data_IF_940651718314
#
_entry.id   IF_940651718314
#
_cell.length_a   1.000
_cell.length_b   1.000
_cell.length_c   1.000
_cell.angle_alpha   90.00
_cell.angle_beta   90.00
_cell.angle_gamma   90.00
#
_symmetry.space_group_name_H-M   'P 1'
#
loop_
_entity.id
_entity.type
_entity.pdbx_description
1 polymer ?
#
# COMPACT_ATOMS: atom_id res chain seq x y z
N UNK A 1 13.52 14.48 7.74
CA UNK A 1 13.75 15.61 6.58
C UNK A 1 15.21 16.60 6.93
N UNK A 2 15.34 16.28 7.40
CA UNK A 2 17.25 17.09 8.20
C UNK A 2 17.77 16.70 7.38
N UNK A 3 18.32 15.75 6.72
CA UNK A 3 19.38 15.12 6.05
C UNK A 3 19.03 14.69 4.55
N UNK A 4 18.21 15.72 3.70
CA UNK A 4 18.00 15.32 2.10
C UNK A 4 16.94 14.59 2.00
N UNK A 5 16.44 14.88 0.37
CA UNK A 5 15.46 13.95 -0.06
C UNK A 5 15.21 12.61 -0.05
N UNK A 6 16.44 11.63 1.09
CA UNK A 6 16.78 10.55 0.82
C UNK A 6 15.92 9.16 1.66
N UNK A 7 15.50 10.06 2.54
CA UNK A 7 14.79 9.14 3.42
C UNK A 7 13.20 9.47 3.26
N UNK A 8 12.95 8.26 2.72
CA UNK A 8 11.31 7.99 2.50
C UNK A 8 10.27 8.22 3.58
N UNK A 9 9.17 9.08 3.53
CA UNK A 9 8.64 9.22 4.85
C UNK A 9 6.56 8.20 4.38
N UNK A 10 6.54 7.95 4.91
CA UNK A 10 5.10 6.97 4.98
C UNK A 10 4.09 7.67 3.65
N UNK A 11 4.35 8.84 4.13
CA UNK A 11 3.24 9.56 3.11
C UNK A 11 3.87 9.77 2.07
N UNK A 12 4.93 10.13 1.57
CA UNK A 12 5.51 10.01 0.50
C UNK A 12 5.64 8.68 -0.73
N UNK A 13 5.32 7.66 0.36
CA UNK A 13 5.20 6.55 -0.30
C UNK A 13 4.20 6.49 -0.57
N UNK A 14 2.54 6.56 0.45
CA UNK A 14 1.32 6.52 -0.25
C UNK A 14 1.00 7.44 -1.00
N UNK A 15 1.55 8.77 -1.44
CA UNK A 15 1.39 9.77 -2.31
C UNK A 15 1.81 9.27 -3.82
N UNK A 16 2.93 8.22 -3.88
CA UNK A 16 3.43 7.64 -4.85
C UNK A 16 2.85 6.48 -5.38
N UNK A 17 2.34 5.69 -4.47
CA UNK A 17 1.05 4.18 -4.70
C UNK A 17 -0.13 4.93 -5.56
N UNK A 18 -0.48 6.69 -4.80
CA UNK A 18 -1.61 6.46 -5.36
C UNK A 18 -1.48 7.54 -6.74
N UNK A 19 -0.22 8.05 -7.41
CA UNK A 19 -0.15 8.61 -8.30
C UNK A 19 0.10 7.41 -9.30
N UNK A 20 0.58 6.73 -8.84
CA UNK A 20 1.22 4.96 -9.78
C UNK A 20 -0.72 4.33 -10.04
N UNK A 21 -1.49 3.87 -9.14
CA UNK A 21 -2.70 3.42 -9.08
C UNK A 21 -3.51 4.32 -9.63
N UNK A 22 -3.41 5.60 -9.63
CA UNK A 22 -4.37 6.75 -10.54
C UNK A 22 -4.44 6.58 -12.10
N UNK A 23 -2.71 6.05 -12.50
CA UNK A 23 -2.64 6.17 -13.53
C UNK A 23 -2.30 4.44 -14.23
N UNK A 24 -2.74 3.71 -13.55
CA UNK A 24 -3.24 2.38 -13.80
C UNK A 24 -4.64 2.00 -14.03
N UNK A 25 -5.29 2.37 -13.44
CA UNK A 25 -7.11 2.58 -13.14
C UNK A 25 -7.78 3.98 -14.53
N UNK A 26 -6.71 4.78 -14.47
CA UNK A 26 -7.16 5.62 -15.85
C UNK A 26 -6.99 4.85 -17.35
N UNK A 27 -5.88 4.05 -17.07
CA UNK A 27 -5.59 3.09 -18.21
C UNK A 27 -6.81 2.04 -18.69
N UNK A 28 -7.05 1.64 -17.85
CA UNK A 28 -7.95 0.12 -16.56
C UNK A 28 -9.82 0.94 -17.64
N UNK A 29 -10.03 2.07 -17.58
CA UNK A 29 -11.18 3.10 -17.22
C UNK A 29 -11.74 2.53 -15.82
N UNK A 30 -11.24 2.08 -14.71
CA UNK A 30 -11.86 2.15 -13.86
C UNK A 30 -11.56 3.08 -12.61
N UNK A 31 -12.19 3.36 -11.34
CA UNK A 31 -12.89 4.71 -10.85
C UNK A 31 -11.61 4.81 -10.05
N UNK A 32 -11.51 6.32 -10.91
CA UNK A 32 -9.87 6.44 -10.52
C UNK A 32 -9.82 7.33 -9.04
N UNK A 33 -10.61 7.97 -8.68
CA UNK A 33 -11.01 8.16 -7.04
C UNK A 33 -11.04 7.72 -6.21
N UNK A 34 -11.87 6.27 -6.49
CA UNK A 34 -12.18 5.12 -5.54
C UNK A 34 -10.48 4.64 -5.73
N UNK A 35 -9.99 4.43 -6.90
CA UNK A 35 -8.52 3.58 -6.61
C UNK A 35 -7.56 4.57 -5.86
N UNK A 36 -7.47 5.76 -5.70
CA UNK A 36 -6.51 7.05 -4.88
C UNK A 36 -7.01 7.31 -3.75
N UNK A 37 -8.23 6.65 -3.40
CA UNK A 37 -8.79 6.95 -2.10
C UNK A 37 -8.33 5.42 -1.30
N UNK A 38 -8.31 4.43 -1.92
CA UNK A 38 -8.15 3.26 -1.21
C UNK A 38 -6.38 3.19 -1.10
N UNK A 39 -5.88 3.73 -1.90
CA UNK A 39 -4.11 3.61 -2.27
C UNK A 39 -3.89 4.90 -0.77
N UNK A 40 -3.89 5.66 -0.99
CA UNK A 40 -4.21 6.78 0.17
C UNK A 40 -4.32 5.98 1.62
N UNK A 41 -5.13 5.37 1.87
CA UNK A 41 -5.90 4.53 3.00
C UNK A 41 -5.37 3.53 3.66
N UNK A 42 -4.60 2.88 2.64
CA UNK A 42 -4.36 0.88 2.89
C UNK A 42 -3.40 1.15 4.14
N UNK A 43 -2.27 1.77 4.30
CA UNK A 43 -1.45 1.61 5.20
C UNK A 43 -1.39 2.12 6.71
N UNK A 44 -2.62 3.56 6.29
CA UNK A 44 -2.99 4.19 7.63
C UNK A 44 -2.76 3.21 9.15
N UNK A 45 -3.43 1.96 9.15
CA UNK A 45 -3.05 1.09 10.42
C UNK A 45 -1.57 0.92 10.86
N UNK A 46 -0.55 0.84 9.63
CA UNK A 46 0.87 0.32 10.33
C UNK A 46 1.36 0.83 11.08
N UNK A 47 2.07 0.25 12.31
CA UNK A 47 2.90 0.38 13.56
C UNK A 47 3.94 0.86 13.11
N UNK A 48 4.91 1.89 13.84
CA UNK A 48 6.88 2.22 13.49
C UNK A 48 7.16 0.73 13.60
N UNK A 49 7.96 0.44 12.70
CA UNK A 49 8.95 -0.48 12.39
C UNK A 49 8.64 -1.44 11.25
N UNK A 50 7.62 -0.84 10.36
CA UNK A 50 6.66 -1.90 9.36
C UNK A 50 6.02 -3.12 9.86
N UNK A 51 6.06 -4.60 9.11
CA UNK A 51 6.28 -6.23 9.56
C UNK A 51 6.78 -6.45 10.94
N UNK A 52 7.80 -5.99 10.96
CA UNK A 52 8.64 -6.29 12.16
C UNK A 52 7.87 -5.69 13.47
N UNK A 53 7.99 -4.23 13.09
CA UNK A 53 6.81 -3.70 14.55
C UNK A 53 5.20 -4.66 15.04
N UNK A 54 4.75 -4.92 13.70
CA UNK A 54 3.42 -5.16 13.45
C UNK A 54 3.81 -6.56 14.39
N UNK A 55 4.53 -7.73 14.02
CA UNK A 55 5.37 -8.88 14.60
C UNK A 55 5.15 -8.55 15.99
N UNK A 56 5.43 -7.51 16.54
CA UNK A 56 6.65 -7.84 17.71
C UNK A 56 4.82 -7.13 18.60
N UNK A 57 4.47 -6.23 18.20
CA UNK A 57 3.00 -5.77 18.66
C UNK A 57 1.74 -6.60 18.95
N UNK A 58 1.92 -7.47 17.77
CA UNK A 58 0.83 -8.57 17.63
C UNK A 58 0.81 -9.69 18.52
N UNK A 59 2.23 -10.27 19.09
CA UNK A 59 3.02 -11.32 20.21
C UNK A 59 2.99 -10.41 21.66
N UNK A 60 3.12 -8.93 21.46
CA UNK A 60 2.06 -8.52 22.83
C UNK A 60 1.17 -8.12 23.26
N UNK A 61 0.40 -8.24 22.07
CA UNK A 61 -1.10 -7.98 22.45
C UNK A 61 -1.70 -9.27 22.28
N UNK A 62 -1.45 -10.48 22.68
CA UNK A 62 -1.68 -11.90 22.40
C UNK A 62 -2.95 -12.02 23.50
N UNK A 63 -3.15 -11.72 24.25
CA UNK A 63 -3.67 -11.60 25.59
C UNK A 63 -5.39 -10.52 24.93
N UNK A 64 -4.93 -9.79 23.95
CA UNK A 64 -5.88 -8.77 23.64
C UNK A 64 -6.43 -8.84 22.18
N UNK A 65 -6.41 -10.02 21.64
CA UNK A 65 -6.81 -9.91 20.55
C UNK A 65 -5.89 -10.04 19.37
N UNK A 66 -4.60 -9.85 20.06
CA UNK A 66 -3.21 -9.24 18.92
C UNK A 66 -3.25 -8.24 18.24
N UNK A 67 -3.12 -7.93 17.44
CA UNK A 67 -2.68 -6.37 16.52
C UNK A 67 -2.69 -6.94 15.17
N UNK A 68 -3.23 -6.22 14.25
CA UNK A 68 -3.29 -6.18 12.55
C UNK A 68 -3.42 -5.07 12.01
N UNK A 69 -2.68 -4.48 11.36
CA UNK A 69 -2.56 -3.26 10.45
C UNK A 69 -4.17 -2.58 9.48
N UNK A 70 -4.76 -4.04 9.23
CA UNK A 70 -6.02 -3.71 8.36
C UNK A 70 -6.79 -3.67 9.37
N UNK A 71 -7.27 -4.44 10.58
CA UNK A 71 -7.72 -4.15 11.58
C UNK A 71 -7.84 -2.84 12.13
N UNK A 72 -6.43 -2.63 12.52
CA UNK A 72 -6.44 -0.91 13.02
C UNK A 72 -6.84 0.15 11.89
N UNK A 73 -6.46 -0.07 10.53
CA UNK A 73 -7.21 1.30 9.68
C UNK A 73 -8.45 1.22 9.46
N UNK A 74 -9.26 0.32 9.38
CA UNK A 74 -10.53 0.00 9.78
C UNK A 74 -10.93 0.91 10.77
N UNK A 75 -10.38 0.55 12.05
CA UNK A 75 -10.47 0.99 13.19
C UNK A 75 -10.51 2.76 13.54
N UNK A 76 -9.14 2.87 13.08
CA UNK A 76 -9.03 4.38 13.03
C UNK A 76 -9.96 4.89 12.05
N UNK A 77 -10.13 4.69 10.70
CA UNK A 77 -11.38 5.29 9.49
C UNK A 77 -12.72 5.39 10.05
N UNK A 78 -13.43 4.17 10.99
CA UNK A 78 -14.53 4.24 11.31
C UNK A 78 -15.05 4.52 12.72
N UNK A 79 -13.81 5.04 13.48
CA UNK A 79 -14.10 5.23 15.09
C UNK A 79 -13.47 6.12 15.46
N UNK A 80 -11.80 5.97 15.42
CA UNK A 80 -11.13 6.60 16.05
C UNK A 80 -11.03 8.25 15.40
N UNK A 81 -10.70 8.53 14.52
CA UNK A 81 -10.82 9.56 13.41
C UNK A 81 -12.35 10.92 14.17
N UNK A 82 -12.33 11.34 15.05
CA UNK A 82 -13.25 12.46 15.11
C UNK A 82 -13.25 13.92 14.24
N UNK A 83 -13.90 13.75 13.30
CA UNK A 83 -13.99 15.16 12.60
C UNK A 83 -15.16 15.42 12.81
N UNK A 84 -16.38 14.87 12.53
CA UNK A 84 -17.89 15.18 12.28
C UNK A 84 -18.13 14.96 13.97
N UNK A 85 -19.19 16.49 14.08
CA UNK A 85 -19.96 16.07 15.58
C UNK A 85 -20.92 15.13 15.42
N UNK A 86 -21.94 14.45 14.28
CA UNK A 86 -22.58 13.48 14.09
C UNK A 86 -22.40 12.31 14.01
N UNK A 87 -20.76 11.74 13.89
CA UNK A 87 -20.99 10.34 13.81
C UNK A 87 -19.52 10.73 14.08
N UNK A 88 -18.79 9.06 14.51
CA UNK A 88 -17.13 8.52 14.61
C UNK A 88 -16.60 8.05 13.12
N UNK A 89 -15.85 8.50 13.57
CA UNK A 89 -15.14 7.93 12.00
C UNK A 89 -15.13 9.18 10.80
N UNK A 90 -14.70 8.53 9.52
CA UNK A 90 -14.73 9.44 8.08
C UNK A 90 -15.69 9.49 7.43
N UNK A 91 -16.77 8.60 7.82
CA UNK A 91 -17.76 8.37 6.76
C UNK A 91 -17.70 7.99 5.48
N UNK A 92 -16.58 6.91 5.42
CA UNK A 92 -16.00 6.19 4.08
C UNK A 92 -17.48 5.31 3.37
N UNK A 93 -17.53 5.73 2.24
CA UNK A 93 -18.05 4.66 1.28
C UNK A 93 -18.06 3.26 1.46
N UNK A 94 -18.31 2.45 1.49
CA UNK A 94 -18.69 0.79 1.36
C UNK A 94 -17.46 0.36 0.44
N UNK A 95 -17.21 0.64 -0.54
CA UNK A 95 -15.98 0.51 -1.10
C UNK A 95 -14.71 1.00 -1.04
N UNK A 96 -14.54 2.23 -0.09
CA UNK A 96 -13.39 2.47 0.18
C UNK A 96 -13.34 1.21 1.00
N UNK A 97 -13.63 1.62 2.22
CA UNK A 97 -13.88 0.22 3.85
C UNK A 97 -13.60 -1.41 3.18
N UNK A 98 -14.10 -1.68 2.43
CA UNK A 98 -13.53 -3.09 1.02
C UNK A 98 -12.43 -3.16 0.80
N UNK A 99 -11.86 -2.11 0.08
CA UNK A 99 -11.04 -2.04 -0.56
C UNK A 99 -9.20 -1.54 0.66
N UNK A 100 -9.48 -1.33 1.63
CA UNK A 100 -8.66 -0.62 2.94
C UNK A 100 -8.39 -1.97 3.20
N UNK A 101 -9.59 -3.22 3.53
CA UNK A 101 -9.24 -4.20 3.93
C UNK A 101 -8.69 -5.46 3.25
N UNK A 102 -9.75 -5.21 1.98
CA UNK A 102 -8.95 -6.35 0.99
C UNK A 102 -8.16 -6.39 -0.02
N UNK A 103 -7.16 -5.64 0.29
CA UNK A 103 -6.37 -5.03 -0.95
C UNK A 103 -5.02 -6.00 -1.02
N UNK A 104 -5.21 -6.87 -0.08
CA UNK A 104 -4.25 -7.91 0.07
C UNK A 104 -4.72 -9.31 -0.13
N UNK A 105 -6.06 -9.01 -0.63
CA UNK A 105 -6.66 -10.04 -1.36
C UNK A 105 -7.48 -10.59 0.07
N UNK A 106 -8.84 -11.59 -0.36
CA UNK A 106 -10.14 -12.20 0.27
C UNK A 106 -8.93 -12.94 1.99
N UNK A 107 -10.21 -12.65 2.65
CA UNK A 107 -9.68 -12.64 4.12
C UNK A 107 -10.39 -14.08 4.44
N UNK A 108 -9.86 -15.27 4.14
CA UNK A 108 -10.43 -16.21 4.27
C UNK A 108 -9.80 -17.37 5.98
N UNK A 109 -8.99 -16.90 6.50
CA UNK A 109 -8.57 -17.53 7.52
C UNK A 109 -7.51 -16.45 9.26
N UNK A 110 -8.45 -16.36 9.92
CA UNK A 110 -7.42 -15.80 10.95
C UNK A 110 -8.09 -14.07 10.83
N UNK A 111 -9.23 -13.64 10.50
CA UNK A 111 -10.26 -12.59 10.95
C UNK A 111 -9.82 -11.99 11.55
N UNK A 112 -9.29 -10.94 12.16
CA UNK A 112 -9.13 -9.53 13.05
C UNK A 112 -10.52 -9.80 14.15
N UNK A 113 -10.81 -9.62 15.01
CA UNK A 113 -12.11 -9.42 15.62
C UNK A 113 -12.94 -8.32 15.40
N UNK A 114 -11.93 -6.97 15.48
CA UNK A 114 -12.81 -5.87 15.00
C UNK A 114 -13.22 -5.87 13.55
N UNK A 115 -12.42 -6.30 12.77
CA UNK A 115 -13.35 -6.84 11.27
C UNK A 115 -14.01 -7.61 11.10
N UNK A 116 -14.48 -8.64 11.65
CA UNK A 116 -15.38 -9.46 11.92
C UNK A 116 -16.80 -8.88 12.33
N UNK A 117 -16.13 -8.21 13.70
CA UNK A 117 -17.35 -7.48 14.25
C UNK A 117 -17.76 -6.04 13.37
N UNK A 118 -17.22 -5.69 12.80
CA UNK A 118 -17.81 -4.58 11.73
C UNK A 118 -18.50 -4.94 10.02
N UNK A 119 -17.98 -6.28 9.67
CA UNK A 119 -18.61 -7.09 8.77
C UNK A 119 -19.91 -7.29 9.32
N UNK A 120 -20.21 -7.99 10.63
CA UNK A 120 -21.48 -8.52 10.76
C UNK A 120 -22.40 -7.21 10.88
N UNK A 121 -22.20 -6.09 10.72
CA UNK A 121 -22.91 -5.35 11.06
C UNK A 121 -23.30 -4.34 9.40
N UNK A 122 -21.81 -4.69 8.48
CA UNK A 122 -21.94 -3.73 7.17
C UNK A 122 -21.84 -4.67 5.85
N UNK A 123 -21.44 -5.81 5.84
CA UNK A 123 -21.33 -7.10 5.27
C UNK A 123 -20.05 -6.70 3.95
N UNK A 124 -19.18 -6.98 4.47
CA UNK A 124 -17.60 -6.38 3.56
C UNK A 124 -17.49 -7.21 2.59
N UNK A 125 -18.51 -8.33 2.52
CA UNK A 125 -17.87 -9.43 1.83
C UNK A 125 -16.20 -10.12 1.59
N UNK A 126 -15.80 -10.38 2.97
CA UNK A 126 -14.58 -10.52 3.16
C UNK A 126 -13.96 -12.16 2.56
N UNK A 127 -14.60 -13.13 2.06
CA UNK A 127 -14.09 -13.93 1.56
C UNK A 127 -14.16 -14.07 -0.20
N UNK A 128 -14.68 -12.79 -0.47
CA UNK A 128 -14.82 -12.76 -1.89
C UNK A 128 -13.35 -11.94 -2.18
N UNK A 129 -12.89 -11.88 -3.75
CA UNK A 129 -12.29 -10.82 -3.91
C UNK A 129 -12.23 -9.65 -4.11
N UNK A 130 -11.01 -8.58 -3.60
CA UNK A 130 -11.67 -7.26 -3.89
C UNK A 130 -11.97 -6.59 -5.13
N UNK A 131 -12.52 -4.98 -4.78
CA UNK A 131 -13.11 -4.48 -6.53
C UNK A 131 -11.52 -4.26 -7.08
N UNK A 132 -11.81 -4.23 -7.95
CA UNK A 132 -10.76 -3.86 -9.51
C UNK A 132 -9.83 -3.09 -8.90
N UNK A 133 -10.39 -1.77 -8.34
CA UNK A 133 -9.79 -0.69 -7.87
C UNK A 133 -8.80 -0.98 -6.28
N UNK A 134 -9.28 -1.63 -5.93
CA UNK A 134 -8.56 -2.20 -4.79
C UNK A 134 -7.49 -3.47 -5.13
N UNK A 135 -7.48 -3.87 -5.82
CA UNK A 135 -6.52 -4.73 -6.87
C UNK A 135 -5.41 -3.80 -7.44
N UNK A 136 -5.76 -2.86 -8.15
CA UNK A 136 -4.91 -2.02 -8.60
C UNK A 136 -4.45 -0.91 -7.77
N UNK A 137 -4.90 -0.70 -6.34
CA UNK A 137 -3.93 -0.17 -5.56
C UNK A 137 -2.57 -0.89 -4.59
N UNK A 138 -3.05 -2.31 -4.68
CA UNK A 138 -2.21 -3.16 -3.93
C UNK A 138 -0.70 -3.97 -5.24
N UNK A 139 -1.20 -4.01 -6.68
CA UNK A 139 0.01 -3.82 -7.56
C UNK A 139 0.84 -2.13 -7.33
N UNK A 140 -0.16 -1.65 -7.27
CA UNK A 140 0.98 0.09 -7.44
C UNK A 140 1.79 -0.04 -6.04
N UNK A 141 1.06 -0.24 -4.72
CA UNK A 141 2.07 -0.97 -4.02
C UNK A 141 3.29 -1.57 -4.06
N UNK A 142 3.11 -2.38 -4.44
CA UNK A 142 4.32 -3.30 -4.88
C UNK A 142 5.34 -2.98 -5.88
N UNK A 143 4.83 -1.80 -7.17
CA UNK A 143 5.38 -1.60 -7.89
C UNK A 143 6.25 -0.44 -7.50
N UNK A 144 5.79 0.50 -6.32
CA UNK A 144 6.27 1.96 -5.37
C UNK A 144 7.21 1.52 -4.55
N UNK A 145 7.15 -0.20 -3.82
CA UNK A 145 7.71 -0.71 -3.32
C UNK A 145 9.38 -1.06 -3.92
N UNK A 146 9.04 -1.76 -4.74
CA UNK A 146 10.22 -2.37 -5.78
C UNK A 146 11.00 -2.08 -6.04
N UNK A 147 10.59 -0.03 -6.85
CA UNK A 147 11.26 0.50 -7.24
C UNK A 147 12.26 1.19 -6.33
N UNK A 148 11.41 1.28 -5.12
CA UNK A 148 12.64 1.70 -4.01
C UNK A 148 13.35 0.90 -3.47
N UNK A 149 13.48 -0.09 -3.42
CA UNK A 149 14.32 -1.27 -2.88
C UNK A 149 15.46 -1.31 -3.96
N UNK A 150 15.25 -1.17 -5.35
CA UNK A 150 15.88 -1.26 -6.27
C UNK A 150 17.06 0.01 -5.76
N UNK A 151 16.14 1.05 -6.00
CA UNK A 151 17.09 2.68 -5.81
C UNK A 151 18.05 2.37 -4.52
N UNK A 152 17.11 2.38 -3.32
CA UNK A 152 17.93 2.08 -2.40
C UNK A 152 19.21 0.92 -2.21
N UNK A 153 19.28 -0.18 -2.90
CA UNK A 153 19.79 -0.99 -2.62
C UNK A 153 21.45 -0.85 -3.94
N UNK A 154 20.86 0.21 -5.11
CA UNK A 154 22.07 0.21 -6.07
C UNK A 154 22.59 1.47 -4.96
N UNK A 155 21.76 2.68 -4.44
CA UNK A 155 22.87 3.34 -3.68
C UNK A 155 23.55 3.04 -2.34
N UNK A 156 23.27 2.23 -1.61
CA UNK A 156 23.56 1.02 -0.50
C UNK A 156 25.43 0.17 -1.10
N UNK A 157 24.85 0.26 -2.39
CA UNK A 157 26.03 -0.62 -3.27
C UNK A 157 25.89 -1.89 -3.09
N UNK A 158 24.65 -2.63 -2.52
CA UNK A 158 24.60 -3.74 -2.76
C UNK A 158 24.43 -4.62 -4.13
N UNK A 159 24.32 -4.07 -4.95
CA UNK A 159 24.38 -4.50 -6.42
C UNK A 159 24.47 -3.42 -7.56
N UNK A 160 25.09 -3.60 -8.54
CA UNK A 160 25.15 -2.88 -9.88
C UNK A 160 24.74 -2.72 -10.57
N UNK A 161 24.28 -1.45 -11.12
CA UNK A 161 23.22 -1.53 -12.85
C UNK A 161 23.71 -2.97 -13.71
N UNK A 162 25.04 -2.96 -13.79
CA UNK A 162 25.50 -4.20 -15.18
C UNK A 162 24.88 -5.47 -14.39
N UNK A 163 24.60 -5.36 -13.21
CA UNK A 163 24.02 -6.70 -12.35
C UNK A 163 22.36 -6.09 -12.91
N UNK A 164 21.44 -6.10 -12.30
CA UNK A 164 20.01 -5.45 -12.66
C UNK A 164 20.05 -5.52 -13.97
N UNK A 165 21.05 -5.16 -15.31
CA UNK A 165 20.86 -5.37 -16.48
C UNK A 165 20.64 -6.55 -17.03
N UNK A 166 21.22 -7.35 -16.12
CA UNK A 166 21.23 -9.13 -16.16
C UNK A 166 19.74 -9.57 -16.23
N UNK A 167 18.44 -8.54 -15.77
CA UNK A 167 17.71 -9.39 -15.34
C UNK A 167 16.46 -9.25 -16.27
N UNK A 168 15.81 -9.79 -16.88
CA UNK A 168 15.36 -10.28 -18.08
C UNK A 168 14.34 -8.97 -18.26
N UNK A 169 13.62 -8.68 -17.39
CA UNK A 169 12.80 -7.35 -17.28
C UNK A 169 12.98 -5.95 -17.21
N UNK A 170 14.12 -5.64 -16.48
CA UNK A 170 14.92 -4.71 -16.29
C UNK A 170 16.31 -4.48 -17.38
N UNK A 171 16.58 -6.15 -18.50
CA UNK A 171 17.11 -5.91 -19.14
C UNK A 171 16.64 -4.95 -20.61
N UNK A 172 15.23 -5.39 -20.93
CA UNK A 172 14.13 -4.61 -21.71
C UNK A 172 14.43 -2.94 -21.56
N UNK A 173 13.68 -2.74 -20.66
CA UNK A 173 13.91 -1.56 -19.89
C UNK A 173 15.12 -0.50 -20.05
N UNK A 174 16.37 -0.96 -20.01
CA UNK A 174 17.58 -0.69 -20.32
C UNK A 174 18.46 -0.41 -21.43
N UNK A 175 17.62 -1.70 -22.19
CA UNK A 175 17.90 -1.44 -23.54
C UNK A 175 17.16 -0.07 -24.50
N UNK A 176 16.02 -0.09 -23.94
CA UNK A 176 15.01 0.96 -24.60
C UNK A 176 15.54 2.09 -24.21
N UNK A 177 16.46 2.30 -23.27
CA UNK A 177 16.52 3.88 -22.28
C UNK A 177 18.22 4.02 -23.04
N UNK A 178 18.71 2.95 -23.50
CA UNK A 178 19.80 3.00 -24.08
C UNK A 178 19.50 3.40 -25.74
N UNK A 179 18.84 3.10 -26.57
CA UNK A 179 18.40 3.41 -27.44
C UNK A 179 17.99 4.27 -27.54
N UNK A 180 17.07 5.41 -26.80
CA UNK A 180 16.38 6.20 -26.46
C UNK A 180 17.60 7.82 -26.49
N UNK A 181 18.34 7.35 -25.41
CA UNK A 181 19.74 8.27 -25.11
C UNK A 181 20.96 7.57 -24.77
N UNK A 182 21.46 7.54 -26.09
CA UNK A 182 23.07 6.91 -26.12
C UNK A 182 24.16 8.02 -25.50
N UNK A 183 23.72 8.51 -24.83
CA UNK A 183 24.80 9.35 -23.43
C UNK A 183 24.45 9.24 -22.52
N UNK A 184 23.39 8.45 -21.95
CA UNK A 184 23.22 8.74 -20.35
C UNK A 184 24.27 8.56 -19.38
N UNK A 185 24.83 7.81 -19.96
CA UNK A 185 25.51 7.34 -18.96
C UNK A 185 27.37 8.16 -18.69
N UNK A 186 26.81 9.82 -19.36
CA UNK A 186 27.68 10.97 -19.57
C UNK A 186 27.41 11.78 -18.69
N UNK A 187 26.05 11.89 -17.79
CA UNK A 187 25.60 12.76 -16.91
C UNK A 187 25.29 11.85 -15.61
#
# INVERSE_FOLDING_TARGET
>A
EHEGDYYRTRLTHTIEVAQVARTISSVLGLNSELTEAISLAHDLGHPPFGHTGEETLNSLMADYSGFDHNAHALKLVTLIERHYAAFDGLNLTWETLEGIIKHNGPLLKGVPEYIRNYDALHKLNLYDFASAEAQVAAISDDIAYNSHDLHDGLRAKLFSIEELASLPLLRECFREVDEKYPKIDQY
#
